data_IF_625242129366
#
_entry.id   IF_625242129366
#
_cell.length_a   1.000
_cell.length_b   1.000
_cell.length_c   1.000
_cell.angle_alpha   90.00
_cell.angle_beta   90.00
_cell.angle_gamma   90.00
#
_symmetry.space_group_name_H-M   'P 1'
#
loop_
_entity.id
_entity.type
_entity.pdbx_description
1 polymer ?
#
# COMPACT_ATOMS: atom_id res chain seq x y z
N UNK A 1 5.83 -23.21 -9.52
CA UNK A 1 4.35 -22.28 -9.26
C UNK A 1 4.87 -20.74 -9.17
N UNK A 2 4.31 -19.97 -10.28
CA UNK A 2 4.04 -18.54 -10.41
C UNK A 2 3.96 -18.03 -9.06
N UNK A 3 4.50 -16.24 -8.66
CA UNK A 3 3.88 -15.90 -7.86
C UNK A 3 2.85 -14.81 -7.80
N UNK A 4 2.31 -14.70 -7.21
CA UNK A 4 1.03 -13.91 -8.00
C UNK A 4 0.90 -12.54 -6.26
N UNK A 5 1.03 -11.23 -6.87
CA UNK A 5 0.97 -10.22 -6.02
C UNK A 5 -0.07 -9.36 -6.27
N UNK A 6 -0.92 -9.01 -5.03
CA UNK A 6 -2.49 -8.27 -5.30
C UNK A 6 -1.88 -6.66 -4.60
N UNK A 7 -1.76 -5.94 -5.86
CA UNK A 7 -0.96 -4.40 -5.48
C UNK A 7 -2.73 -3.70 -5.85
N UNK A 8 -2.60 -1.99 -5.70
CA UNK A 8 -2.94 -1.48 -5.97
C UNK A 8 -3.16 -0.26 -4.76
N UNK A 9 -4.33 0.71 -4.58
CA UNK A 9 -4.61 1.22 -3.00
C UNK A 9 -5.58 0.72 -2.53
N UNK A 10 -4.85 1.29 -1.17
CA UNK A 10 -5.54 1.16 0.28
C UNK A 10 -6.73 1.06 -0.04
N UNK A 11 -7.55 0.20 0.44
CA UNK A 11 -9.10 0.21 0.91
C UNK A 11 -10.02 -0.05 -0.52
N UNK A 12 -9.30 -0.42 -1.84
CA UNK A 12 -10.19 -1.45 -2.61
C UNK A 12 -10.60 -2.58 -2.48
N UNK A 13 -10.32 -3.02 -1.88
CA UNK A 13 -11.18 -4.68 -1.44
C UNK A 13 -10.02 -5.62 -1.68
N UNK A 14 -8.29 -5.05 -1.61
CA UNK A 14 -7.34 -6.23 -1.82
C UNK A 14 -7.46 -7.47 -0.81
N UNK A 15 -8.16 -6.82 0.61
CA UNK A 15 -7.85 -8.50 1.22
C UNK A 15 -9.29 -9.29 0.93
N UNK A 16 -10.10 -8.35 0.07
CA UNK A 16 -11.14 -9.72 0.20
C UNK A 16 -10.89 -10.64 -1.20
N UNK A 17 -9.92 -9.79 -2.14
CA UNK A 17 -9.81 -10.79 -2.68
C UNK A 17 -8.42 -11.31 -2.24
N UNK A 18 -7.76 -11.38 -1.85
CA UNK A 18 -6.46 -12.54 -1.45
C UNK A 18 -7.40 -13.29 -0.36
N UNK A 19 -8.46 -12.98 0.65
CA UNK A 19 -9.17 -14.36 1.13
C UNK A 19 -10.00 -15.15 0.14
N UNK A 20 -10.22 -14.88 -0.97
CA UNK A 20 -11.55 -15.62 -2.41
C UNK A 20 -10.07 -16.56 -2.54
N UNK A 21 -8.75 -15.99 -2.74
CA UNK A 21 -7.88 -16.54 -3.32
C UNK A 21 -7.01 -17.73 -2.52
N UNK A 22 -7.37 -17.54 -1.13
CA UNK A 22 -7.06 -18.57 0.32
C UNK A 22 -8.10 -19.41 0.28
N UNK A 23 -9.74 -19.00 0.12
CA UNK A 23 -10.81 -19.89 -0.35
C UNK A 23 -10.59 -20.75 -1.35
N UNK A 24 -9.74 -20.57 -2.31
CA UNK A 24 -9.57 -21.35 -3.35
C UNK A 24 -8.23 -22.07 -3.40
N UNK A 25 -7.77 -22.19 -2.38
CA UNK A 25 -6.35 -23.22 -1.85
C UNK A 25 -5.28 -22.61 -1.74
N UNK A 26 -4.95 -21.13 -2.53
CA UNK A 26 -3.93 -20.52 -2.48
C UNK A 26 -3.73 -20.10 -1.13
N UNK A 27 -2.39 -20.45 -0.45
CA UNK A 27 -1.59 -19.85 0.64
C UNK A 27 -1.04 -18.30 0.26
N UNK A 28 -1.71 -17.39 1.52
CA UNK A 28 -1.64 -15.94 1.57
C UNK A 28 -0.77 -15.37 2.31
N UNK A 29 0.16 -14.03 2.12
CA UNK A 29 0.62 -13.19 3.13
C UNK A 29 -0.43 -11.76 3.10
N UNK A 30 0.10 -11.49 4.19
CA UNK A 30 -1.23 -9.89 4.06
C UNK A 30 -0.07 -8.77 4.83
N UNK A 31 0.13 -8.19 3.86
CA UNK A 31 1.28 -7.24 4.53
C UNK A 31 2.20 -7.41 5.25
N UNK A 32 2.66 -8.92 5.40
CA UNK A 32 3.71 -8.96 6.19
C UNK A 32 5.37 -8.45 6.03
N UNK A 33 5.42 -8.06 4.42
CA UNK A 33 6.85 -7.46 3.99
C UNK A 33 6.72 -5.89 4.15
N UNK A 34 5.00 -5.20 4.63
CA UNK A 34 4.92 -3.62 4.51
C UNK A 34 6.00 -2.76 4.56
N UNK A 35 6.53 -3.11 6.39
CA UNK A 35 7.66 -2.33 6.55
C UNK A 35 9.05 -2.20 5.17
N UNK A 36 9.31 -3.73 4.72
CA UNK A 36 10.27 -3.48 3.71
C UNK A 36 9.70 -3.04 2.47
N UNK A 37 8.84 -3.20 2.27
CA UNK A 37 7.85 -2.45 1.04
C UNK A 37 7.60 -1.39 1.18
N UNK A 38 7.39 -0.47 2.08
CA UNK A 38 7.31 0.94 2.44
C UNK A 38 9.07 1.37 2.06
N UNK A 39 9.70 1.44 2.50
CA UNK A 39 10.98 1.17 2.08
C UNK A 39 11.57 1.54 1.41
N UNK A 40 11.76 0.66 0.31
CA UNK A 40 11.82 0.66 -0.81
C UNK A 40 11.01 1.29 -1.52
N UNK A 41 9.42 1.60 -1.47
CA UNK A 41 8.74 2.13 -2.40
C UNK A 41 7.93 3.24 -2.22
N UNK A 42 8.14 4.15 -0.86
CA UNK A 42 7.63 4.89 -0.33
C UNK A 42 8.62 6.00 -0.30
N UNK A 43 9.60 5.70 0.73
CA UNK A 43 10.89 6.13 1.37
C UNK A 43 11.96 5.82 0.09
N UNK A 44 12.08 5.56 -0.53
CA UNK A 44 13.13 5.45 -1.93
C UNK A 44 14.52 4.98 -1.39
N UNK A 45 14.55 3.74 0.17
CA UNK A 45 15.23 3.27 0.24
C UNK A 45 15.95 2.25 -0.29
N UNK A 46 16.61 2.16 -1.27
CA UNK A 46 16.97 0.83 -2.56
C UNK A 46 17.56 0.06 -1.74
N UNK A 47 18.99 0.53 -0.87
CA UNK A 47 19.49 -0.27 0.15
C UNK A 47 18.62 -1.49 0.39
N UNK A 48 17.36 -1.43 0.94
CA UNK A 48 16.75 -2.41 1.41
C UNK A 48 16.16 -3.50 0.74
N UNK A 49 16.38 -2.94 -0.86
CA UNK A 49 15.52 -4.11 -1.89
C UNK A 49 16.29 -5.22 -2.04
N UNK A 50 18.01 -5.84 -1.40
CA UNK A 50 17.78 -7.27 -1.43
C UNK A 50 17.16 -7.82 -0.13
N UNK A 51 16.95 -7.24 1.09
CA UNK A 51 16.39 -7.78 2.13
C UNK A 51 14.93 -8.28 1.57
N UNK A 52 13.86 -7.38 0.78
CA UNK A 52 12.62 -7.13 0.67
C UNK A 52 12.66 -8.64 -0.55
N UNK A 53 13.61 -8.64 -1.24
CA UNK A 53 13.89 -9.70 -2.25
C UNK A 53 14.15 -10.81 -1.66
N UNK A 54 15.23 -11.44 -0.74
CA UNK A 54 15.14 -12.78 0.07
C UNK A 54 14.06 -12.77 0.81
N UNK A 55 13.25 -11.87 1.41
CA UNK A 55 12.23 -11.99 2.35
C UNK A 55 11.13 -12.51 1.25
N UNK A 56 11.14 -12.38 -0.12
CA UNK A 56 9.55 -12.80 -1.25
C UNK A 56 10.14 -13.99 -1.46
N UNK A 57 11.65 -14.28 -1.99
CA UNK A 57 11.76 -15.50 -2.52
C UNK A 57 11.97 -16.49 -1.70
N UNK A 58 12.25 -16.49 -0.08
CA UNK A 58 12.32 -17.44 1.02
C UNK A 58 10.74 -17.47 1.60
N UNK A 59 9.82 -16.80 0.92
CA UNK A 59 8.35 -17.01 1.29
C UNK A 59 7.21 -18.19 0.79
N UNK A 60 7.17 -19.76 1.14
CA UNK A 60 6.61 -20.39 0.48
C UNK A 60 5.16 -20.22 -0.01
N UNK A 61 4.55 -18.90 0.78
CA UNK A 61 3.34 -18.65 0.12
C UNK A 61 3.00 -18.69 -1.27
N UNK A 62 1.99 -18.76 -2.18
CA UNK A 62 1.82 -18.21 -3.60
C UNK A 62 1.40 -17.05 -3.58
N UNK A 63 0.52 -16.24 -2.84
CA UNK A 63 -0.05 -15.30 -2.97
C UNK A 63 0.41 -13.87 -1.91
N UNK A 64 1.27 -13.01 -2.77
CA UNK A 64 1.71 -11.93 -1.87
C UNK A 64 0.52 -10.51 -1.78
N UNK A 65 0.05 -10.24 -0.65
CA UNK A 65 -0.67 -9.28 -0.55
C UNK A 65 0.14 -7.66 0.57
N UNK A 66 0.28 -6.92 -0.89
CA UNK A 66 1.07 -5.66 0.03
C UNK A 66 0.30 -4.78 -1.38
N UNK A 67 -0.27 -3.58 -0.73
CA UNK A 67 -0.61 -2.64 -1.63
C UNK A 67 0.60 -1.70 -2.57
N UNK A 68 1.18 -0.92 -1.17
CA UNK A 68 2.57 -0.30 -1.63
C UNK A 68 3.67 -0.92 -2.72
N UNK A 69 3.51 -2.28 -3.16
CA UNK A 69 3.89 -3.46 -3.65
C UNK A 69 3.94 -2.50 -5.15
N UNK A 70 2.42 -1.91 -5.67
CA UNK A 70 2.50 -1.21 -6.80
C UNK A 70 3.87 -0.65 -7.61
N UNK A 71 4.18 0.10 -6.60
CA UNK A 71 5.22 1.38 -7.08
C UNK A 71 6.56 -0.03 -7.52
N UNK A 72 6.62 -1.02 -7.36
CA UNK A 72 7.79 -1.91 -7.35
C UNK A 72 7.25 -3.03 -8.68
N UNK A 73 6.53 -3.06 -9.11
CA UNK A 73 5.47 -4.42 -10.02
C UNK A 73 6.53 -4.52 -11.30
N UNK A 74 7.39 -3.40 -11.79
CA UNK A 74 8.31 -3.15 -12.70
C UNK A 74 9.73 -4.46 -12.26
N UNK A 75 9.96 -3.58 -11.23
CA UNK A 75 11.44 -4.23 -10.57
C UNK A 75 11.12 -5.57 -10.00
N UNK A 76 9.75 -6.05 -9.89
CA UNK A 76 9.40 -7.32 -9.53
C UNK A 76 9.33 -8.42 -10.46
N UNK A 77 9.04 -8.22 -11.62
CA UNK A 77 8.79 -9.00 -12.32
C UNK A 77 10.28 -9.04 -13.63
N UNK A 78 11.21 -8.18 -12.90
CA UNK A 78 12.55 -8.69 -13.38
C UNK A 78 12.88 -9.85 -12.42
N UNK A 79 12.69 -9.87 -10.76
CA UNK A 79 13.10 -10.77 -10.16
C UNK A 79 11.94 -12.06 -10.13
N UNK A 80 11.15 -12.03 -10.66
CA UNK A 80 9.76 -12.96 -10.96
C UNK A 80 9.31 -12.87 -12.03
N UNK A 81 9.89 -13.26 -13.05
CA UNK A 81 9.38 -13.53 -14.53
C UNK A 81 7.80 -13.89 -14.73
N UNK A 82 7.76 -15.01 -13.72
CA UNK A 82 6.68 -15.42 -14.11
C UNK A 82 5.44 -14.68 -13.60
N UNK A 83 5.41 -13.76 -12.60
CA UNK A 83 4.71 -13.32 -11.74
C UNK A 83 3.59 -12.96 -12.16
N UNK A 84 2.29 -12.93 -11.66
CA UNK A 84 1.05 -12.40 -11.91
C UNK A 84 0.61 -11.24 -10.93
N UNK A 85 0.13 -10.30 -11.54
CA UNK A 85 -0.10 -9.04 -10.57
C UNK A 85 -1.82 -8.82 -10.95
N UNK A 86 -2.31 -8.99 -9.89
CA UNK A 86 -3.40 -8.38 -9.51
C UNK A 86 -3.51 -6.92 -8.66
N UNK A 87 -4.36 -5.72 -9.63
CA UNK A 87 -5.08 -4.53 -9.26
C UNK A 87 -6.35 -4.02 -9.09
N UNK A 88 -6.61 -3.42 -7.82
CA UNK A 88 -8.20 -3.49 -7.72
C UNK A 88 -8.48 -2.00 -7.99
N UNK A 89 -9.28 -1.88 -8.84
CA UNK A 89 -9.83 -0.36 -8.96
C UNK A 89 -11.08 -0.49 -8.42
N UNK A 90 -11.69 0.57 -7.72
CA UNK A 90 -12.89 0.40 -7.03
C UNK A 90 -13.54 1.93 -7.19
N UNK A 91 -14.77 1.99 -6.90
CA UNK A 91 -15.25 3.71 -6.81
C UNK A 91 -14.60 4.33 -5.95
N UNK A 92 -14.67 5.56 -6.32
CA UNK A 92 -13.90 6.87 -5.76
C UNK A 92 -14.31 7.06 -4.49
N UNK A 93 -15.86 7.46 -4.42
CA UNK A 93 -15.96 7.73 -3.28
C UNK A 93 -16.20 6.88 -2.14
N UNK A 94 -16.33 5.42 -2.52
CA UNK A 94 -16.66 4.54 -1.42
C UNK A 94 -14.84 4.13 -1.04
N UNK A 95 -13.72 4.38 -1.78
CA UNK A 95 -12.88 4.28 -1.71
C UNK A 95 -12.23 5.28 -0.53
N UNK A 96 -12.49 6.70 -0.82
CA UNK A 96 -12.24 7.47 -0.27
C UNK A 96 -12.71 7.77 1.40
N UNK A 97 -14.25 7.33 1.78
CA UNK A 97 -15.16 7.29 2.58
C UNK A 97 -13.98 6.35 3.79
N UNK A 98 -13.82 5.16 2.71
CA UNK A 98 -13.32 3.90 3.09
C UNK A 98 -11.62 4.34 4.16
N UNK A 99 -11.21 5.45 2.67
CA UNK A 99 -10.35 5.32 4.12
C UNK A 99 -10.38 6.81 4.71
N UNK A 100 -11.04 7.58 4.93
CA UNK A 100 -11.23 8.82 5.68
C UNK A 100 -11.80 8.11 7.45
N UNK A 101 -12.54 6.36 6.93
CA UNK A 101 -12.81 6.17 8.53
C UNK A 101 -11.70 5.42 8.76
N UNK A 102 -10.50 4.93 8.03
CA UNK A 102 -9.39 4.40 8.67
C UNK A 102 -7.88 4.70 9.68
N UNK A 103 -7.53 4.84 10.61
CA UNK A 103 -6.36 5.62 10.95
C UNK A 103 -5.00 5.02 10.64
N UNK A 104 -5.25 4.09 10.37
CA UNK A 104 -3.76 3.47 9.65
C UNK A 104 -3.59 4.43 7.92
N UNK A 105 -4.71 4.92 7.15
CA UNK A 105 -4.79 5.57 6.34
C UNK A 105 -4.53 7.08 6.65
N UNK A 106 -5.43 7.65 7.52
CA UNK A 106 -4.92 8.83 7.86
C UNK A 106 -3.20 9.13 8.28
N UNK A 107 -2.70 8.42 9.08
CA UNK A 107 -1.44 8.44 9.77
C UNK A 107 -0.48 8.63 7.85
N UNK A 108 -0.97 8.35 7.28
CA UNK A 108 0.39 9.01 5.87
C UNK A 108 -0.31 10.57 6.09
N UNK A 109 -0.73 11.14 5.72
CA UNK A 109 -1.48 12.41 5.49
C UNK A 109 -0.81 13.34 6.68
N UNK A 110 -0.77 12.54 8.01
CA UNK A 110 0.09 12.98 9.06
C UNK A 110 1.92 12.98 9.39
N UNK A 111 2.12 11.98 8.64
CA UNK A 111 3.57 11.79 8.42
C UNK A 111 4.24 11.69 7.40
N UNK A 112 3.25 12.69 6.63
CA UNK A 112 4.37 12.70 4.71
C UNK A 112 5.60 13.87 5.38
N UNK A 113 5.69 14.42 6.36
CA UNK A 113 7.11 14.79 6.36
C UNK A 113 8.26 14.22 6.43
N UNK A 114 8.07 12.75 6.62
CA UNK A 114 9.36 11.96 6.56
C UNK A 114 9.70 11.12 4.83
N UNK A 115 8.16 11.62 4.19
CA UNK A 115 8.26 11.21 2.88
C UNK A 115 9.44 11.78 1.95
N UNK A 116 9.97 11.39 0.81
CA UNK A 116 10.68 12.23 -0.14
C UNK A 116 9.47 12.76 -1.01
N UNK A 117 10.06 13.81 -1.67
CA UNK A 117 9.26 14.72 -2.65
C UNK A 117 9.52 14.67 -4.07
N UNK A 118 9.56 14.59 -4.71
CA UNK A 118 8.42 14.25 -5.15
C UNK A 118 8.06 13.42 -5.20
N UNK A 119 6.62 12.75 -4.32
CA UNK A 119 6.43 11.48 -3.48
C UNK A 119 5.42 11.25 -4.88
N UNK A 120 5.64 9.89 -5.63
CA UNK A 120 4.66 9.23 -6.63
C UNK A 120 3.56 8.34 -5.51
N UNK A 121 4.01 7.91 -4.34
CA UNK A 121 2.84 7.55 -3.22
C UNK A 121 1.78 8.31 -3.10
N UNK A 122 1.71 9.61 -3.00
CA UNK A 122 1.25 10.68 -1.66
C UNK A 122 0.24 11.53 -3.13
N UNK A 123 0.50 11.46 -4.16
CA UNK A 123 0.73 12.32 -5.64
C UNK A 123 0.99 13.88 -5.33
N UNK A 124 1.84 13.75 -4.97
CA UNK A 124 2.40 15.57 -4.47
C UNK A 124 3.90 15.62 -5.11
N UNK A 125 4.04 16.50 -5.63
CA UNK A 125 5.25 17.29 -6.83
C UNK A 125 5.92 17.84 -5.51
N UNK A 126 5.18 18.77 -4.66
CA UNK A 126 5.52 19.92 -3.49
C UNK A 126 4.91 19.81 -2.38
N UNK A 127 5.87 19.97 -1.06
CA UNK A 127 5.69 19.57 0.18
C UNK A 127 4.75 20.78 0.52
N UNK A 128 4.96 21.95 0.17
CA UNK A 128 4.65 23.21 0.68
C UNK A 128 2.93 23.07 0.23
N UNK A 129 2.70 22.74 -1.07
CA UNK A 129 1.13 22.59 -1.34
C UNK A 129 0.81 21.21 -0.68
N UNK A 130 1.10 20.45 -0.60
CA UNK A 130 0.42 19.14 0.14
C UNK A 130 0.17 19.28 1.66
N UNK A 131 0.91 20.48 2.34
CA UNK A 131 0.77 20.38 3.72
C UNK A 131 -0.42 21.60 4.00
N UNK A 132 -0.90 22.14 3.39
CA UNK A 132 -2.06 23.13 3.28
C UNK A 132 -3.55 21.93 2.85
N UNK A 133 -3.23 20.61 2.12
CA UNK A 133 -4.42 20.15 2.07
C UNK A 133 -4.65 19.49 3.20
N UNK A 134 -6.43 19.52 3.22
CA UNK A 134 -7.44 18.47 4.29
C UNK A 134 -7.01 17.39 3.90
N UNK A 135 -7.56 16.63 5.08
CA UNK A 135 -7.18 15.12 4.92
C UNK A 135 -8.13 14.14 3.79
N UNK A 136 -9.15 15.49 3.26
CA UNK A 136 -9.88 14.54 2.22
C UNK A 136 -8.97 15.19 1.05
N UNK A 137 -8.54 16.14 0.18
CA UNK A 137 -7.80 16.21 -0.76
C UNK A 137 -6.40 15.44 -0.60
N UNK A 138 -6.13 14.98 0.32
CA UNK A 138 -4.34 14.43 0.81
C UNK A 138 -4.87 12.89 0.59
N UNK A 139 -5.62 12.69 1.26
CA UNK A 139 -6.75 10.90 0.75
C UNK A 139 -6.70 10.77 -0.80
N UNK A 140 -7.47 12.15 -1.56
CA UNK A 140 -8.41 12.19 -2.75
C UNK A 140 -6.41 11.90 -3.92
N UNK A 141 -5.31 12.99 -3.77
CA UNK A 141 -4.54 12.82 -4.46
C UNK A 141 -3.73 11.69 -4.48
N UNK A 142 -3.57 10.66 -2.93
CA UNK A 142 -3.04 9.57 -2.87
C UNK A 142 -3.66 8.30 -3.97
N UNK A 143 -5.38 8.81 -3.82
CA UNK A 143 -6.32 7.84 -5.06
C UNK A 143 -5.76 8.18 -5.90
N UNK A 144 -5.87 9.40 -6.35
CA UNK A 144 -5.53 9.28 -7.82
C UNK A 144 -4.37 8.90 -8.36
N UNK A 145 -3.00 9.20 -7.62
CA UNK A 145 -1.73 9.14 -8.26
C UNK A 145 -1.47 7.46 -7.91
N UNK A 146 -2.39 6.55 -7.65
CA UNK A 146 -2.53 5.05 -7.39
C UNK A 146 -3.26 4.43 -8.63
N UNK A 147 -4.30 5.35 -9.08
CA UNK A 147 -5.24 5.02 -10.24
C UNK A 147 -4.30 5.29 -10.98
N UNK A 148 -3.34 6.18 -11.75
CA UNK A 148 -2.47 6.81 -12.34
C UNK A 148 -1.62 6.01 -13.20
N UNK A 149 -0.94 5.10 -11.79
CA UNK A 149 -0.24 4.53 -11.81
C UNK A 149 -0.67 2.74 -12.52
N UNK A 150 -1.57 2.67 -11.97
CA UNK A 150 -2.46 1.27 -11.82
C UNK A 150 -2.87 0.93 -13.52
N UNK A 151 -3.52 2.62 -14.08
CA UNK A 151 -3.73 2.63 -15.93
C UNK A 151 -2.48 2.70 -16.10
N UNK A 152 -1.30 3.17 -16.01
CA UNK A 152 0.39 3.33 -16.28
C UNK A 152 0.83 1.53 -16.56
N UNK A 153 0.53 1.28 -15.58
CA UNK A 153 0.90 -0.43 -15.61
C UNK A 153 -0.36 -1.30 -16.74
N UNK A 154 -1.33 -1.05 -16.61
CA UNK A 154 -2.45 -1.99 -17.15
C UNK A 154 -1.85 -1.64 -18.65
N UNK A 155 -1.62 -0.30 -18.98
CA UNK A 155 -1.55 0.33 -20.75
C UNK A 155 0.16 0.01 -21.00
N UNK A 156 0.98 -0.40 -19.71
CA UNK A 156 2.61 -0.53 -20.43
C UNK A 156 2.75 -2.22 -20.20
N UNK A 157 2.41 -2.98 -19.78
CA UNK A 157 2.38 -4.45 -19.75
C UNK A 157 1.75 -5.17 -19.71
N UNK A 158 1.98 -6.35 -20.17
CA UNK A 158 1.40 -7.38 -20.91
C UNK A 158 -0.25 -8.36 -20.15
N UNK A 159 -1.40 -8.06 -20.93
CA UNK A 159 -2.25 -8.81 -19.81
C UNK A 159 -1.94 -10.69 -19.53
N UNK A 160 -1.63 -11.11 -19.60
CA UNK A 160 -0.85 -12.50 -19.41
C UNK A 160 0.17 -12.15 -17.98
N UNK A 161 0.45 -10.75 -17.58
CA UNK A 161 1.23 -10.45 -16.18
C UNK A 161 0.36 -9.63 -15.30
N UNK A 162 -0.26 -8.90 -16.24
CA UNK A 162 -0.91 -7.91 -15.11
C UNK A 162 -2.28 -7.71 -15.41
N UNK A 163 -3.20 -7.82 -14.37
CA UNK A 163 -4.80 -7.42 -14.48
C UNK A 163 -5.19 -6.69 -13.66
N UNK A 164 -6.31 -5.31 -14.09
CA UNK A 164 -6.75 -5.13 -13.54
C UNK A 164 -8.19 -5.33 -13.55
N UNK A 165 -8.79 -6.07 -11.94
CA UNK A 165 -10.34 -6.15 -11.88
C UNK A 165 -10.80 -4.72 -11.38
N UNK A 166 -12.29 -4.98 -11.62
CA UNK A 166 -13.25 -4.01 -10.37
C UNK A 166 -14.03 -4.65 -9.04
N UNK A 167 -13.83 -3.90 -8.11
CA UNK A 167 -14.43 -4.45 -6.90
C UNK A 167 -15.54 -4.62 -6.85
N UNK A 168 -16.77 -3.42 -7.77
CA UNK A 168 -18.13 -3.63 -8.03
C UNK A 168 -18.17 -4.60 -8.74
N UNK A 169 -17.85 -5.36 -10.01
CA UNK A 169 -17.95 -6.68 -10.44
C UNK A 169 -17.08 -7.79 -10.91
N UNK A 170 -16.65 -7.80 -8.85
CA UNK A 170 -15.40 -8.90 -9.23
C UNK A 170 -16.09 -10.44 -9.20
N UNK A 171 -17.45 -9.96 -8.86
CA UNK A 171 -18.12 -11.19 -8.75
C UNK A 171 -18.62 -12.35 -10.19
N UNK A 172 -18.51 -11.05 -11.42
CA UNK A 172 -18.85 -10.94 -12.98
C UNK A 172 -17.23 -11.44 -13.69
N UNK A 173 -16.03 -10.84 -12.68
CA UNK A 173 -15.15 -10.96 -13.41
C UNK A 173 -14.53 -12.23 -12.80
N UNK A 174 -15.13 -13.30 -12.23
CA UNK A 174 -14.61 -14.18 -11.80
C UNK A 174 -13.53 -15.55 -12.75
N UNK A 175 -14.38 -15.64 -13.72
CA UNK A 175 -14.04 -16.59 -15.08
C UNK A 175 -12.86 -16.10 -15.52
N UNK A 176 -12.87 -14.65 -15.81
CA UNK A 176 -12.15 -13.90 -16.11
C UNK A 176 -10.26 -14.36 -15.77
N UNK A 177 -10.85 -13.72 -14.07
CA UNK A 177 -9.50 -14.10 -12.58
C UNK A 177 -9.32 -15.84 -13.18
N UNK A 178 -9.94 -16.67 -13.32
CA UNK A 178 -9.77 -17.71 -13.16
C UNK A 178 -8.76 -18.15 -14.24
N UNK A 179 -9.36 -17.78 -15.61
CA UNK A 179 -8.19 -18.04 -16.53
C UNK A 179 -7.03 -16.99 -16.43
N UNK A 180 -7.06 -16.43 -15.83
CA UNK A 180 -5.80 -15.27 -15.83
C UNK A 180 -4.72 -15.89 -14.85
N UNK A 181 -5.34 -16.67 -13.66
CA UNK A 181 -4.43 -17.41 -13.16
C UNK A 181 -4.29 -18.97 -13.09
N UNK A 182 -4.65 -18.99 -13.88
CA UNK A 182 -4.72 -20.99 -14.46
C UNK A 182 -5.31 -21.68 -13.13
N UNK A 183 -6.61 -21.16 -12.63
CA UNK A 183 -7.10 -22.13 -11.36
C UNK A 183 -8.68 -21.63 -11.57
N UNK A 184 -9.28 -23.16 -10.86
CA UNK A 184 -10.89 -22.63 -10.63
C UNK A 184 -10.69 -21.71 -9.33
N UNK A 185 -11.31 -20.30 -9.24
CA UNK A 185 -11.55 -19.29 -8.23
C UNK A 185 -12.48 -19.49 -7.98
N UNK A 186 -12.89 -19.68 -6.05
CA UNK A 186 -13.94 -19.52 -5.39
C UNK A 186 -14.06 -17.86 -4.53
N UNK A 187 -15.07 -17.44 -4.66
CA UNK A 187 -15.02 -16.21 -4.03
C UNK A 187 -15.83 -15.99 -2.56
N UNK A 188 -15.37 -15.69 -1.68
CA UNK A 188 -15.39 -15.23 -0.11
C UNK A 188 -16.86 -14.58 -0.49
N UNK A 189 -17.92 -14.93 -0.38
CA UNK A 189 -19.12 -13.89 0.36
C UNK A 189 -19.06 -12.63 0.71
N UNK A 190 -19.24 -11.83 0.39
CA UNK A 190 -18.92 -10.34 0.35
C UNK A 190 -19.75 -10.05 1.65
N UNK A 191 -19.01 -9.51 2.71
CA UNK A 191 -19.72 -9.19 3.97
C UNK A 191 -20.58 -7.91 3.48
N UNK A 192 -22.18 -8.35 4.43
CA UNK A 192 -22.59 -7.02 4.05
C UNK A 192 -22.16 -6.04 4.63
N UNK A 193 -22.24 -4.77 4.43
CA UNK A 193 -21.47 -3.31 5.03
C UNK A 193 -22.27 -3.39 6.12
N UNK A 194 -21.79 -2.97 7.31
CA UNK A 194 -22.35 -3.07 8.87
C UNK A 194 -21.48 -4.56 9.92
N UNK A 195 -21.65 -5.22 9.68
CA UNK A 195 -21.08 -6.19 10.47
C UNK A 195 -19.21 -6.57 10.48
N UNK A 196 -19.06 -5.13 11.72
CA UNK A 196 -17.97 -5.51 12.44
C UNK A 196 -17.48 -7.42 12.29
N UNK A 197 -15.93 -7.46 12.27
CA UNK A 197 -15.19 -8.64 11.99
C UNK A 197 -15.39 -9.21 13.26
N UNK A 198 -15.82 -10.70 13.38
CA UNK A 198 -15.48 -10.84 14.71
C UNK A 198 -13.82 -11.23 14.90
N UNK A 199 -13.43 -11.05 15.88
CA UNK A 199 -11.31 -10.53 16.11
C UNK A 199 -11.10 -12.29 16.01
N UNK A 200 -10.49 -12.33 15.19
CA UNK A 200 -9.76 -13.28 14.58
C UNK A 200 -9.45 -13.74 15.97
N UNK A 201 -9.51 -15.04 16.08
CA UNK A 201 -8.91 -15.99 17.35
C UNK A 201 -7.38 -15.74 17.49
N UNK A 202 -6.84 -14.92 18.28
CA UNK A 202 -4.98 -14.66 18.70
C UNK A 202 -4.82 -16.32 17.89
N UNK A 203 -4.59 -16.40 17.14
CA UNK A 203 -3.40 -17.64 17.33
C UNK A 203 -2.54 -17.70 18.58
N UNK A 204 -2.79 -18.94 18.93
CA UNK A 204 -2.11 -18.68 20.20
C UNK A 204 -0.34 -19.12 20.03
N UNK A 205 0.34 -17.89 20.34
CA UNK A 205 1.49 -17.96 19.95
C UNK A 205 2.51 -19.20 20.78
N UNK A 206 2.45 -20.09 19.93
CA UNK A 206 3.02 -21.16 20.53
C UNK A 206 4.62 -20.75 20.83
N UNK A 207 4.69 -20.64 22.29
CA UNK A 207 6.16 -20.36 22.84
C UNK A 207 7.04 -21.45 22.56
N UNK A 208 7.28 -21.47 21.42
CA UNK A 208 8.37 -22.89 21.26
C UNK A 208 9.38 -21.83 21.89
N UNK A 209 10.16 -22.60 23.24
CA UNK A 209 10.93 -22.69 24.15
C UNK A 209 12.07 -23.23 22.95
N UNK A 210 12.85 -22.29 22.30
CA UNK A 210 14.28 -22.13 21.97
C UNK A 210 15.34 -22.51 23.10
N UNK A 211 15.91 -23.30 23.42
CA UNK A 211 16.67 -23.94 24.44
C UNK A 211 18.27 -23.02 23.70
N UNK A 212 18.51 -22.35 24.25
CA UNK A 212 19.69 -21.55 24.19
C UNK A 212 21.15 -22.98 24.69
N UNK A 213 21.59 -23.44 23.78
CA UNK A 213 22.75 -24.23 23.32
C UNK A 213 23.62 -23.17 23.37
N UNK A 214 24.67 -23.01 24.52
CA UNK A 214 25.71 -22.73 25.08
C UNK A 214 26.75 -23.18 24.11
N UNK A 215 27.22 -22.93 23.16
CA UNK A 215 28.41 -23.15 22.33
C UNK A 215 29.14 -22.59 23.14
N UNK A 216 30.39 -23.85 23.89
CA UNK A 216 31.48 -23.31 24.39
C UNK A 216 32.66 -22.57 23.05
N UNK A 217 32.85 -21.24 23.03
CA UNK A 217 34.13 -20.58 22.07
C UNK A 217 35.54 -21.33 22.64
N UNK A 218 36.32 -22.06 22.34
CA UNK A 218 37.84 -22.56 22.70
C UNK A 218 38.45 -21.42 21.97
N UNK A 219 39.15 -21.27 22.62
CA UNK A 219 40.19 -20.26 22.47
C UNK A 219 41.26 -21.34 20.97
N UNK A 220 41.89 -19.96 20.57
CA UNK A 220 43.18 -20.53 20.26
C UNK A 220 43.13 -20.76 18.33
N UNK A 221 43.88 -19.57 17.90
CA UNK A 221 44.29 -19.34 16.41
C UNK A 221 44.83 -17.52 15.70
N UNK A 222 45.92 -17.60 15.99
CA UNK A 222 46.62 -16.37 15.07
C UNK A 222 46.10 -16.51 13.97
N UNK A 223 45.69 -15.07 13.46
CA UNK A 223 45.79 -14.93 12.02
C UNK A 223 46.37 -13.18 12.03
N UNK A 224 47.44 -13.08 11.14
CA UNK A 224 47.94 -11.65 11.20
C UNK A 224 47.50 -10.66 10.60
N UNK A 225 47.90 -9.58 9.86
CA UNK A 225 47.27 -8.47 9.78
C UNK A 225 47.43 -8.09 8.34
N UNK A 226 46.43 -8.69 7.48
CA UNK A 226 47.39 -8.61 5.50
C UNK A 226 46.34 -6.76 5.19
N UNK A 227 47.18 -5.42 5.53
CA UNK A 227 46.92 -4.27 4.88
C UNK A 227 46.59 -4.77 3.27
N UNK A 228 45.58 -4.86 2.38
CA UNK A 228 45.58 -4.38 0.85
C UNK A 228 44.69 -3.30 0.87
N UNK A 229 45.19 -2.37 0.30
CA UNK A 229 45.07 -0.91 0.19
C UNK A 229 43.91 -1.11 -0.95
N UNK A 230 42.88 -0.31 -1.26
CA UNK A 230 41.61 -0.22 -2.29
C UNK A 230 41.80 1.32 -3.14
N UNK A 231 42.20 1.22 -4.17
CA UNK A 231 42.31 2.12 -5.05
C UNK A 231 41.42 3.14 -4.82
N UNK A 232 41.30 4.20 -4.81
CA UNK A 232 40.04 5.42 -4.90
C UNK A 232 40.17 5.33 -6.63
N UNK A 233 38.37 4.99 -6.49
CA UNK A 233 37.76 5.40 -7.83
C UNK A 233 37.00 6.34 -7.77
N UNK A 234 37.56 7.55 -9.31
CA UNK A 234 36.89 8.58 -9.09
C UNK A 234 35.97 8.36 -9.85
N UNK A 235 34.72 8.80 -9.55
CA UNK A 235 33.05 8.97 -9.70
C UNK A 235 33.52 10.28 -11.32
N UNK A 236 32.43 9.86 -12.52
CA UNK A 236 32.06 10.90 -13.00
C UNK A 236 31.40 11.96 -13.12
N UNK A 237 31.68 12.85 -13.36
CA UNK A 237 30.72 14.11 -13.35
C UNK A 237 29.45 13.94 -13.41
N UNK A 238 28.59 14.15 -12.89
CA UNK A 238 27.12 14.08 -13.10
C UNK A 238 26.71 15.24 -14.45
N UNK A 239 26.22 14.71 -15.60
CA UNK A 239 25.86 15.64 -16.26
C UNK A 239 24.40 16.58 -16.00
N UNK A 240 24.13 18.11 -16.31
CA UNK A 240 23.62 18.76 -16.25
C UNK A 240 21.97 18.28 -16.09
N UNK A 241 21.20 18.49 -15.24
CA UNK A 241 19.72 18.31 -15.51
C UNK A 241 18.94 18.82 -16.35
N UNK A 242 18.61 18.40 -17.54
CA UNK A 242 17.96 18.90 -18.49
C UNK A 242 16.12 19.05 -17.26
N UNK A 243 15.72 20.36 -18.00
CA UNK A 243 14.40 20.63 -16.81
C UNK A 243 13.81 20.17 -18.45
N UNK A 244 12.78 18.75 -18.01
CA UNK A 244 12.42 18.68 -18.75
C UNK A 244 10.62 18.77 -17.94
N UNK A 245 9.83 19.40 -18.79
CA UNK A 245 8.36 19.50 -18.11
C UNK A 245 7.63 18.37 -18.73
N UNK A 246 7.04 17.47 -17.28
CA UNK A 246 6.43 16.44 -17.49
C UNK A 246 5.02 16.84 -18.27
N UNK A 247 4.75 16.14 -18.79
CA UNK A 247 3.04 17.04 -20.13
C UNK A 247 2.20 15.89 -18.55
N UNK A 248 1.29 16.56 -18.19
CA UNK A 248 -0.59 16.26 -18.17
C UNK A 248 -0.32 15.60 -16.84
N UNK A 249 -1.05 16.05 -15.55
CA UNK A 249 -1.57 15.95 -14.57
C UNK A 249 -3.02 16.71 -15.02
N UNK A 250 -4.30 15.95 -14.94
CA UNK A 250 -5.22 16.43 -15.17
C UNK A 250 -5.78 17.64 -13.94
N UNK A 251 -4.89 19.11 -13.76
CA UNK A 251 -5.34 19.36 -12.68
C UNK A 251 -6.58 19.98 -12.36
N UNK A 252 -7.75 20.54 -13.07
CA UNK A 252 -8.31 21.16 -12.29
C UNK A 252 -9.95 20.83 -12.77
N UNK A 253 -10.34 20.13 -14.13
CA UNK A 253 -11.93 19.62 -14.01
C UNK A 253 -12.04 18.82 -13.55
N UNK A 254 -11.16 17.62 -13.03
CA UNK A 254 -12.09 16.68 -12.21
C UNK A 254 -11.91 16.84 -10.80
N UNK A 255 -11.11 17.49 -10.22
CA UNK A 255 -10.83 18.20 -8.92
C UNK A 255 -12.23 18.64 -8.47
N UNK A 256 -12.62 19.46 -9.39
CA UNK A 256 -14.00 20.56 -9.52
C UNK A 256 -15.13 19.75 -9.26
N UNK A 257 -15.18 18.49 -9.77
CA UNK A 257 -16.45 17.89 -10.35
C UNK A 257 -16.75 17.15 -8.65
N UNK A 258 -15.64 16.91 -8.18
CA UNK A 258 -15.57 16.02 -7.49
C UNK A 258 -15.76 16.59 -5.99
N UNK A 259 -15.55 17.99 -5.67
CA UNK A 259 -15.20 18.89 -4.86
C UNK A 259 -17.01 19.27 -4.54
N UNK A 260 -17.61 19.84 -5.91
CA UNK A 260 -18.76 19.79 -5.98
C UNK A 260 -19.89 18.82 -5.30
N UNK A 261 -19.71 17.61 -6.22
CA UNK A 261 -20.23 16.68 -5.66
C UNK A 261 -20.31 16.35 -4.09
N UNK A 262 -19.06 16.34 -3.50
CA UNK A 262 -18.84 15.79 -1.83
C UNK A 262 -19.38 17.11 -0.93
N UNK A 263 -19.66 18.25 -1.64
CA UNK A 263 -20.18 19.34 -0.61
C UNK A 263 -21.63 19.24 -0.66
N UNK A 264 -22.30 18.81 -1.60
CA UNK A 264 -23.72 18.79 -1.63
C UNK A 264 -24.09 17.44 -1.40
N UNK A 265 -23.18 16.43 -0.65
CA UNK A 265 -23.79 15.41 -0.46
C UNK A 265 -23.35 14.94 0.95
N UNK A 266 -22.75 15.77 1.82
CA UNK A 266 -21.99 15.31 2.99
C UNK A 266 -23.58 16.13 4.06
N UNK A 267 -24.79 15.46 4.63
CA UNK A 267 -25.17 16.20 5.26
C UNK A 267 -24.64 16.93 6.72
N UNK A 268 -24.79 18.47 6.98
CA UNK A 268 -24.16 18.75 8.31
C UNK A 268 -24.36 17.74 9.61
N UNK A 269 -23.19 16.97 9.88
CA UNK A 269 -23.17 16.60 11.07
C UNK A 269 -24.06 17.58 12.09
N UNK A 270 -24.98 17.79 12.64
CA UNK A 270 -25.69 19.17 14.03
C UNK A 270 -24.45 19.01 14.93
N UNK A 271 -23.80 19.46 15.24
CA UNK A 271 -23.08 20.18 16.06
C UNK A 271 -24.14 20.60 17.40
N UNK A 272 -24.85 19.22 18.54
CA UNK A 272 -25.29 19.56 19.41
C UNK A 272 -24.42 20.39 20.36
N UNK A 273 -24.62 21.87 20.27
CA UNK A 273 -23.80 22.51 21.63
C UNK A 273 -24.98 22.54 22.81
N UNK A 274 -24.13 22.26 23.61
CA UNK A 274 -24.20 21.68 24.68
C UNK A 274 -24.10 23.54 25.38
N UNK A 275 -25.04 23.99 25.38
CA UNK A 275 -24.83 25.29 26.12
C UNK A 275 -24.95 25.17 27.83
N UNK A 276 -23.95 25.72 28.60
CA UNK A 276 -23.93 25.49 30.30
C UNK A 276 -24.52 26.10 30.54
N UNK A 277 -25.96 25.91 31.69
CA UNK A 277 -26.98 27.08 32.00
C UNK A 277 -25.52 27.42 33.72
N UNK A 278 -25.78 28.57 33.32
CA UNK A 278 -25.43 29.64 34.55
C UNK A 278 -26.41 29.62 35.57
N UNK A 279 -25.48 29.50 37.02
CA UNK A 279 -26.58 29.29 37.84
C UNK A 279 -27.04 31.04 38.30
N UNK A 280 -27.81 30.34 38.38
CA UNK A 280 -29.43 31.75 39.24
C UNK A 280 -29.04 32.30 40.45
N UNK A 281 -29.24 33.94 40.74
CA UNK A 281 -28.60 33.75 41.81
C UNK A 281 -29.73 34.28 42.80
N UNK A 282 -29.70 33.80 43.77
CA UNK A 282 -31.19 33.50 44.99
C UNK A 282 -30.56 35.01 45.29
N UNK A 283 -31.56 36.03 45.61
CA UNK A 283 -32.13 37.35 46.16
C UNK A 283 -32.80 36.61 47.40
N UNK A 284 -32.83 36.45 48.28
CA UNK A 284 -33.61 37.21 49.51
C UNK A 284 -32.79 37.63 50.82
N UNK A 285 -33.89 38.53 51.50
CA UNK A 285 -33.91 40.06 52.53
C UNK A 285 -32.82 39.07 53.85
#
# INVERSE_FOLDING_TARGET
>A
MSKIFIVGTGRTGTHWLARSLEQSGLSCSYEDWLTLSKDCAIYERKEQWPALLAALKSDRRRVCKCHVLLWLVEDLLKEFPDAKFIALRRDVEATLRSMLKKKSVKSWGQKYQDIPFPSKFLGAKYKTGYEHCNIQEKCSMRYWSHMAEINRLEHKLSPDCYMVVSYETLEHDIERLSKFLDMDLKLEPRKPAGKAHPARPKRAKTRGHRGRRKAECTRGGLCAPLRAGVPNARLPPRAPARSGLVPGYPETQTRVKVEAKLKNKIDPIESTSHEPSLPEASNEE
#
